data_IF_752156778637
#
_entry.id   IF_752156778637
#
_cell.length_a   1.000
_cell.length_b   1.000
_cell.length_c   1.000
_cell.angle_alpha   90.00
_cell.angle_beta   90.00
_cell.angle_gamma   90.00
#
_symmetry.space_group_name_H-M   'P 1'
#
loop_
_entity.id
_entity.type
_entity.pdbx_description
1 polymer ?
#
# COMPACT_ATOMS: atom_id res chain seq x y z
N UNK A 1 -0.57 -26.85 27.31
CA UNK A 1 0.02 -25.21 27.41
C UNK A 1 0.88 -25.08 26.19
N UNK A 2 1.92 -26.07 26.06
CA UNK A 2 3.18 -26.00 24.87
C UNK A 2 2.51 -25.78 23.57
N UNK A 3 1.47 -26.38 23.40
CA UNK A 3 1.10 -26.91 22.40
C UNK A 3 0.13 -25.36 21.25
N UNK A 4 -0.56 -24.96 22.41
CA UNK A 4 -1.17 -23.78 21.55
C UNK A 4 -0.34 -22.60 21.74
N UNK A 5 0.55 -22.51 22.50
CA UNK A 5 1.57 -21.19 22.27
C UNK A 5 2.48 -21.49 21.11
N UNK A 6 2.83 -22.85 20.61
CA UNK A 6 3.66 -23.05 19.26
C UNK A 6 3.10 -22.89 18.27
N UNK A 7 1.50 -23.11 18.40
CA UNK A 7 0.73 -22.98 17.20
C UNK A 7 0.45 -21.64 16.73
N UNK A 8 0.32 -20.76 17.99
CA UNK A 8 0.07 -19.09 17.89
C UNK A 8 1.55 -18.55 17.33
N UNK A 9 2.38 -19.10 17.52
CA UNK A 9 3.23 -18.25 17.17
C UNK A 9 3.87 -18.78 15.47
N UNK A 10 3.40 -19.79 15.55
CA UNK A 10 3.41 -20.34 14.22
C UNK A 10 2.36 -19.49 13.39
N UNK A 11 1.07 -19.43 13.44
CA UNK A 11 0.29 -18.58 12.93
C UNK A 11 0.81 -16.88 12.82
N UNK A 12 1.36 -16.16 13.85
CA UNK A 12 1.95 -14.95 13.98
C UNK A 12 3.19 -15.01 12.81
N UNK A 13 4.09 -15.76 12.73
CA UNK A 13 4.74 -15.98 11.96
C UNK A 13 4.35 -15.95 10.53
N UNK A 14 3.70 -16.62 10.30
CA UNK A 14 2.72 -16.88 8.75
C UNK A 14 2.10 -15.35 8.07
N UNK A 15 1.58 -14.89 9.16
CA UNK A 15 0.59 -13.32 9.35
C UNK A 15 1.81 -12.53 8.87
N UNK A 16 2.47 -12.17 9.53
CA UNK A 16 3.86 -11.22 9.03
C UNK A 16 4.54 -11.65 8.09
N UNK A 17 5.12 -12.46 7.47
CA UNK A 17 5.10 -13.25 6.12
C UNK A 17 4.50 -12.69 4.94
N UNK A 18 2.60 -13.07 5.37
CA UNK A 18 2.29 -12.57 4.28
C UNK A 18 1.92 -11.28 3.85
N UNK A 19 1.66 -10.50 5.36
CA UNK A 19 1.61 -9.39 5.13
C UNK A 19 2.80 -8.24 4.03
N UNK A 20 4.16 -8.64 4.95
CA UNK A 20 5.97 -8.63 4.34
C UNK A 20 5.50 -8.46 2.80
N UNK A 21 4.95 -9.94 2.40
CA UNK A 21 5.28 -10.03 0.63
C UNK A 21 3.88 -9.24 0.24
N UNK A 22 2.75 -9.23 0.68
CA UNK A 22 1.36 -8.32 -0.11
C UNK A 22 1.89 -6.33 -0.28
N UNK A 23 2.50 -6.03 0.83
CA UNK A 23 3.04 -4.87 0.54
C UNK A 23 4.42 -4.69 -0.57
N UNK A 24 5.41 -5.61 -0.76
CA UNK A 24 6.07 -5.75 -1.80
C UNK A 24 5.74 -5.96 -3.72
N UNK A 25 4.46 -6.79 -3.07
CA UNK A 25 3.79 -7.12 -4.25
C UNK A 25 2.88 -6.13 -4.41
N UNK A 26 2.51 -5.34 -3.66
CA UNK A 26 1.89 -3.90 -4.11
C UNK A 26 2.88 -2.74 -4.30
N UNK A 27 3.66 -2.88 -3.99
CA UNK A 27 5.20 -1.63 -4.56
C UNK A 27 5.40 -2.27 -6.09
N UNK A 28 5.45 -3.73 -6.39
CA UNK A 28 6.10 -4.08 -7.33
C UNK A 28 4.98 -3.83 -8.67
N UNK A 29 3.59 -4.06 -8.19
CA UNK A 29 2.07 -3.90 -9.13
C UNK A 29 2.40 -2.14 -9.35
N UNK A 30 2.58 -1.68 -8.43
CA UNK A 30 2.82 0.24 -8.61
C UNK A 30 4.19 0.45 -9.51
N UNK A 31 4.77 -0.56 -9.33
CA UNK A 31 6.49 -0.62 -10.32
C UNK A 31 5.57 -0.38 -11.92
N UNK A 32 4.74 -1.09 -12.31
CA UNK A 32 4.27 -1.89 -13.53
C UNK A 32 3.06 -1.12 -13.93
N UNK A 33 2.63 -0.45 -13.35
CA UNK A 33 1.36 0.19 -13.32
C UNK A 33 1.48 0.87 -14.49
N UNK A 34 0.90 0.87 -15.61
CA UNK A 34 1.29 1.40 -16.96
C UNK A 34 1.41 3.18 -16.59
N UNK A 35 2.32 4.34 -16.81
CA UNK A 35 2.94 5.27 -16.89
C UNK A 35 1.93 5.89 -17.84
N UNK A 36 0.52 6.49 -16.92
CA UNK A 36 -0.40 6.81 -17.77
C UNK A 36 -0.30 8.15 -18.18
N UNK A 37 -0.22 8.36 -19.55
CA UNK A 37 0.18 10.05 -19.88
C UNK A 37 -0.64 11.22 -18.94
N UNK A 38 -0.11 12.38 -19.39
CA UNK A 38 -0.32 13.56 -18.46
C UNK A 38 -1.59 13.73 -18.98
N UNK A 39 -2.19 13.53 -20.33
CA UNK A 39 -3.28 13.45 -20.42
C UNK A 39 -4.27 12.76 -19.66
N UNK A 40 -3.56 11.68 -20.36
CA UNK A 40 -5.17 10.36 -20.12
C UNK A 40 -5.37 10.70 -18.10
N UNK A 41 -3.90 10.80 -17.54
CA UNK A 41 -4.44 11.58 -16.40
C UNK A 41 -5.40 12.67 -16.05
N UNK A 42 -5.38 13.58 -16.87
CA UNK A 42 -6.29 14.47 -16.42
C UNK A 42 -7.75 13.64 -17.08
N UNK A 43 -7.70 13.21 -17.84
CA UNK A 43 -9.15 12.68 -18.40
C UNK A 43 -9.65 11.73 -17.29
N UNK A 44 -9.37 11.01 -16.67
CA UNK A 44 -9.71 10.62 -16.06
C UNK A 44 -10.10 11.02 -14.38
N UNK A 45 -9.36 12.01 -14.10
CA UNK A 45 -9.48 12.61 -13.27
C UNK A 45 -10.79 13.84 -13.46
N UNK A 46 -11.07 14.23 -14.55
CA UNK A 46 -12.42 14.94 -14.89
C UNK A 46 -13.69 13.89 -15.16
N UNK A 47 -13.35 12.87 -14.95
CA UNK A 47 -14.28 11.46 -15.53
C UNK A 47 -14.41 10.70 -13.73
N UNK A 48 -13.28 11.39 -13.29
CA UNK A 48 -14.26 9.72 -12.21
C UNK A 48 -14.30 11.19 -10.70
N UNK A 49 -13.29 12.42 -10.93
CA UNK A 49 -13.52 13.62 -10.38
C UNK A 49 -12.53 13.44 -8.94
N UNK A 50 -11.55 13.51 -8.98
CA UNK A 50 -9.76 13.53 -8.70
C UNK A 50 -10.41 13.33 -6.82
N UNK A 51 -10.01 12.03 -6.57
CA UNK A 51 -10.20 11.22 -5.29
C UNK A 51 -9.06 11.99 -4.06
N UNK A 52 -10.32 12.62 -3.49
CA UNK A 52 -9.35 13.07 -2.50
C UNK A 52 -7.90 14.19 -2.89
N UNK A 53 -8.72 15.85 -3.46
CA UNK A 53 -8.22 16.92 -2.53
C UNK A 53 -7.75 17.00 -1.44
N UNK A 54 -7.98 16.30 -0.24
CA UNK A 54 -7.29 15.90 0.99
C UNK A 54 -5.56 15.88 1.05
N UNK A 55 -4.94 16.92 0.37
CA UNK A 55 -3.73 17.89 0.86
C UNK A 55 -3.16 16.94 1.88
N UNK A 56 -2.35 16.03 1.72
CA UNK A 56 -1.49 15.45 3.10
C UNK A 56 -0.99 17.25 3.52
N UNK A 57 -1.35 18.05 4.56
CA UNK A 57 -0.42 18.52 5.51
C UNK A 57 1.16 18.10 5.55
N UNK A 58 1.88 18.23 4.80
CA UNK A 58 3.11 18.08 4.92
C UNK A 58 3.38 19.39 5.93
N UNK A 59 3.92 18.65 7.71
CA UNK A 59 4.18 19.59 8.65
C UNK A 59 6.00 19.26 8.44
N UNK A 60 6.59 19.85 8.02
CA UNK A 60 8.37 20.05 7.62
C UNK A 60 8.66 20.23 9.08
N UNK A 61 8.68 18.90 9.96
CA UNK A 61 9.98 18.73 10.76
C UNK A 61 11.63 19.61 10.95
N UNK A 62 11.38 20.45 11.65
CA UNK A 62 12.56 21.35 11.54
C UNK A 62 13.42 19.76 12.91
N UNK A 63 14.38 19.16 12.88
CA UNK A 63 15.06 18.82 13.49
C UNK A 63 15.96 19.82 13.85
#
# INVERSE_FOLDING_TARGET
MTTALKNKIKELARRSVREALAEELMKARAAILPFISVKEQKGIEKLYNRPSRRAVRMVRAHI
#
